data_IF_901304073037
#
_entry.id   IF_901304073037
#
_cell.length_a   1.000
_cell.length_b   1.000
_cell.length_c   1.000
_cell.angle_alpha   90.00
_cell.angle_beta   90.00
_cell.angle_gamma   90.00
#
_symmetry.space_group_name_H-M   'P 1'
#
loop_
_entity.id
_entity.type
_entity.pdbx_description
1 polymer ?
#
# COMPACT_ATOMS: atom_id res chain seq x y z
N UNK A 1 9.87 26.62 -2.49
CA UNK A 1 11.38 25.81 -1.19
C UNK A 1 11.56 24.81 -1.18
N UNK A 2 11.49 24.28 -2.18
CA UNK A 2 11.41 22.04 -2.84
C UNK A 2 11.77 22.06 -3.81
N UNK A 3 12.23 23.05 -4.68
CA UNK A 3 12.98 22.98 -6.06
C UNK A 3 14.69 22.05 -5.82
N UNK A 4 15.14 22.57 -4.82
CA UNK A 4 16.71 22.48 -5.39
C UNK A 4 16.97 20.60 -4.48
N UNK A 5 15.59 19.69 -4.07
CA UNK A 5 16.07 18.59 -3.72
C UNK A 5 16.18 17.19 -4.58
N UNK A 6 15.76 17.70 -5.85
CA UNK A 6 15.50 17.31 -7.24
C UNK A 6 16.77 17.35 -8.43
N UNK A 7 17.71 18.48 -8.26
CA UNK A 7 18.72 18.62 -8.95
C UNK A 7 20.01 17.83 -8.69
N UNK A 8 20.20 16.96 -7.57
CA UNK A 8 21.54 16.43 -7.26
C UNK A 8 21.66 15.42 -8.20
N UNK A 9 22.48 16.01 -9.52
CA UNK A 9 22.81 14.75 -10.15
C UNK A 9 23.83 13.58 -9.30
N UNK A 10 23.13 12.53 -9.10
CA UNK A 10 24.13 11.44 -8.33
C UNK A 10 23.06 10.42 -7.84
N UNK A 11 23.44 9.30 -7.67
CA UNK A 11 22.67 8.03 -7.34
C UNK A 11 22.79 8.04 -5.94
N UNK A 12 21.63 8.75 -4.58
CA UNK A 12 21.38 8.45 -3.70
C UNK A 12 22.05 6.81 -2.67
N UNK A 13 23.23 7.05 -2.78
CA UNK A 13 23.97 5.55 -1.89
C UNK A 13 23.36 5.53 -0.77
N UNK A 14 22.46 4.71 -0.75
CA UNK A 14 22.07 4.08 0.67
C UNK A 14 23.97 3.30 1.02
N UNK A 15 24.46 3.99 1.98
CA UNK A 15 25.71 2.79 2.43
C UNK A 15 25.30 2.22 3.44
N UNK A 16 25.37 1.03 3.28
CA UNK A 16 25.55 -0.35 4.56
C UNK A 16 26.90 -0.66 4.81
N UNK A 17 27.32 0.14 5.96
CA UNK A 17 28.65 -0.38 6.26
C UNK A 17 28.67 -1.68 7.29
N UNK A 18 29.62 -2.96 6.73
CA UNK A 18 29.78 -4.39 7.33
C UNK A 18 30.99 -4.11 7.49
N UNK A 19 31.02 -4.29 8.85
CA UNK A 19 32.35 -5.02 10.23
C UNK A 19 32.37 -6.15 9.47
N UNK A 20 34.07 -6.59 8.86
CA UNK A 20 34.36 -7.68 8.86
C UNK A 20 35.14 -7.25 10.35
N UNK A 21 34.51 -8.90 11.49
CA UNK A 21 35.55 -7.93 12.85
C UNK A 21 35.49 -9.45 13.35
N UNK A 22 36.35 -10.02 14.02
CA UNK A 22 36.19 -11.02 15.12
C UNK A 22 34.93 -10.51 16.08
N UNK A 23 34.17 -11.11 16.52
CA UNK A 23 32.98 -11.51 17.63
C UNK A 23 31.95 -10.28 17.68
N UNK A 24 30.56 -10.58 17.37
CA UNK A 24 29.49 -10.66 17.58
C UNK A 24 28.46 -9.46 17.36
N UNK A 25 27.49 -9.86 16.91
CA UNK A 25 26.52 -9.31 16.61
C UNK A 25 26.12 -8.82 14.63
N UNK A 26 25.78 -9.30 13.98
CA UNK A 26 25.20 -8.71 12.59
C UNK A 26 24.08 -8.78 12.42
N UNK A 27 23.45 -7.26 12.43
CA UNK A 27 22.48 -7.52 11.42
C UNK A 27 22.37 -7.71 10.38
N UNK A 28 22.01 -9.43 10.25
CA UNK A 28 22.21 -9.77 8.83
C UNK A 28 20.83 -9.81 7.95
N UNK A 29 20.60 -9.16 7.04
CA UNK A 29 19.97 -8.98 5.82
C UNK A 29 19.74 -10.61 5.57
N UNK A 30 18.75 -11.48 4.77
CA UNK A 30 18.32 -12.63 4.28
C UNK A 30 19.54 -12.43 3.49
N UNK A 31 19.81 -13.68 3.35
CA UNK A 31 21.12 -14.05 2.33
C UNK A 31 21.98 -13.62 1.42
N UNK A 32 22.99 -13.13 1.62
CA UNK A 32 24.20 -13.78 0.92
C UNK A 32 25.40 -14.25 1.51
N UNK A 33 25.99 -15.42 0.96
CA UNK A 33 26.66 -15.67 2.29
C UNK A 33 28.43 -14.80 1.97
N UNK A 34 28.73 -14.50 3.44
CA UNK A 34 30.15 -13.63 3.04
C UNK A 34 31.54 -14.04 2.42
N UNK A 35 32.39 -13.54 1.19
CA UNK A 35 33.50 -14.28 1.04
C UNK A 35 34.50 -14.10 2.69
N UNK A 36 34.91 -15.43 2.63
CA UNK A 36 36.07 -15.54 3.38
C UNK A 36 36.96 -14.89 3.31
N UNK A 37 37.27 -14.21 4.70
CA UNK A 37 38.16 -13.25 4.91
C UNK A 37 39.76 -13.41 4.28
N UNK A 38 40.51 -13.01 3.21
CA UNK A 38 41.95 -13.35 3.26
C UNK A 38 42.55 -11.95 3.84
N UNK A 39 43.24 -12.03 4.83
CA UNK A 39 44.04 -11.39 5.16
C UNK A 39 45.38 -11.31 4.53
N UNK A 40 45.65 -10.17 3.52
CA UNK A 40 46.72 -10.01 2.75
C UNK A 40 47.33 -8.90 3.83
N UNK A 41 48.54 -9.33 4.48
CA UNK A 41 49.15 -8.68 5.25
C UNK A 41 49.96 -7.06 4.48
N UNK A 42 49.68 -7.13 3.58
CA UNK A 42 49.82 -5.70 2.66
C UNK A 42 48.74 -4.41 2.23
N UNK A 43 47.53 -5.38 2.58
CA UNK A 43 45.98 -4.53 2.05
C UNK A 43 45.57 -3.51 2.72
N UNK A 44 45.90 -3.29 3.73
CA UNK A 44 45.36 -2.21 5.05
C UNK A 44 43.91 -3.16 5.92
N UNK A 45 42.99 -2.30 6.02
CA UNK A 45 41.62 -2.37 6.53
C UNK A 45 40.74 -1.95 5.52
N UNK A 46 39.61 -3.11 5.15
CA UNK A 46 38.24 -2.96 4.47
C UNK A 46 37.54 -2.40 5.02
N UNK A 47 37.10 -1.53 4.30
CA UNK A 47 35.78 -1.29 4.77
C UNK A 47 35.10 -0.72 3.29
N UNK A 48 33.62 -1.56 3.20
CA UNK A 48 33.20 -1.83 2.50
C UNK A 48 31.54 -1.29 2.10
N UNK A 49 31.34 -0.32 0.74
CA UNK A 49 30.12 0.24 0.98
C UNK A 49 29.45 -0.42 0.27
N UNK A 50 27.52 -1.15 0.44
CA UNK A 50 27.20 -1.55 -0.88
C UNK A 50 25.61 -1.19 -0.78
N UNK A 51 25.83 -0.23 -1.90
CA UNK A 51 24.57 0.00 -2.46
C UNK A 51 23.10 -0.84 -2.73
N UNK A 52 22.12 -1.01 -2.21
CA UNK A 52 21.17 -1.58 -2.46
C UNK A 52 20.22 -1.37 -3.50
N UNK A 53 20.24 -0.51 -3.62
CA UNK A 53 19.52 -0.12 -5.04
C UNK A 53 19.38 -1.33 -6.30
N UNK A 54 18.66 -0.83 -7.70
CA UNK A 54 18.43 -1.55 -8.85
C UNK A 54 19.51 -2.24 -9.00
N UNK A 55 20.03 -1.32 -9.01
CA UNK A 55 21.73 -1.52 -9.99
C UNK A 55 22.91 -1.91 -8.87
N UNK A 56 22.59 -2.63 -7.93
CA UNK A 56 23.44 -2.80 -6.80
C UNK A 56 24.72 -3.11 -6.86
N UNK A 57 25.30 -2.30 -6.32
CA UNK A 57 26.77 -2.58 -6.28
C UNK A 57 27.57 -2.14 -5.34
N UNK A 58 28.72 -3.08 -5.19
CA UNK A 58 29.71 -2.97 -3.75
C UNK A 58 31.28 -2.16 -3.80
N UNK A 59 31.17 -0.87 -3.34
CA UNK A 59 33.16 -0.76 -3.29
C UNK A 59 33.05 -0.95 -2.23
N UNK A 60 34.76 -1.76 -2.03
CA UNK A 60 35.73 -1.62 -0.88
C UNK A 60 36.73 -0.51 -0.81
N UNK A 61 36.67 0.28 0.18
CA UNK A 61 38.14 0.78 0.24
C UNK A 61 38.70 0.13 1.25
N UNK A 62 39.74 0.61 1.27
CA UNK A 62 41.18 0.57 2.76
C UNK A 62 41.70 1.54 2.91
N UNK A 63 41.64 1.21 4.35
CA UNK A 63 42.21 2.29 5.31
C UNK A 63 43.53 1.73 5.83
N UNK A 64 44.40 2.45 6.02
CA UNK A 64 46.04 2.46 6.40
C UNK A 64 46.48 1.58 7.95
N UNK A 65 45.30 2.03 8.50
CA UNK A 65 45.10 1.50 10.14
C UNK A 65 44.21 1.33 10.68
N UNK A 66 43.63 0.42 11.51
CA UNK A 66 42.59 -0.37 12.16
C UNK A 66 41.65 1.05 12.57
N UNK A 67 42.44 1.97 13.82
CA UNK A 67 41.92 3.47 13.93
C UNK A 67 41.56 4.02 12.62
N UNK A 68 41.95 4.00 11.70
CA UNK A 68 41.47 4.97 10.61
C UNK A 68 40.07 4.65 9.96
N UNK A 69 40.05 3.38 10.10
CA UNK A 69 38.83 2.38 9.34
C UNK A 69 37.57 2.39 10.02
N UNK A 70 37.81 2.52 11.89
CA UNK A 70 36.96 2.70 12.77
C UNK A 70 36.28 4.25 12.79
N UNK A 71 37.41 4.98 13.29
CA UNK A 71 36.88 6.49 12.69
C UNK A 71 35.83 6.43 11.23
N UNK A 72 36.34 6.37 10.39
CA UNK A 72 35.59 6.45 9.47
C UNK A 72 33.95 6.02 9.37
N UNK A 73 33.96 4.60 10.18
CA UNK A 73 32.61 4.01 10.21
C UNK A 73 32.20 4.84 11.41
N UNK A 74 32.57 5.19 12.61
CA UNK A 74 31.84 6.19 13.27
C UNK A 74 31.20 7.28 13.05
N UNK A 75 32.36 8.18 12.19
CA UNK A 75 31.79 9.23 11.30
C UNK A 75 30.29 9.09 10.38
N UNK A 76 30.70 7.83 9.62
CA UNK A 76 30.00 7.31 8.41
C UNK A 76 28.66 7.45 9.22
N UNK A 77 28.44 6.38 10.14
CA UNK A 77 27.36 6.13 10.94
C UNK A 77 26.62 7.46 11.98
N UNK A 78 27.15 8.13 12.41
CA UNK A 78 26.63 9.47 12.81
C UNK A 78 26.26 9.98 12.07
N UNK A 79 26.27 10.34 10.78
CA UNK A 79 25.88 11.28 9.73
C UNK A 79 25.09 10.52 9.47
N UNK A 80 24.97 9.28 8.90
CA UNK A 80 23.28 8.22 8.85
C UNK A 80 23.34 8.54 9.67
N UNK A 81 22.68 8.75 10.71
CA UNK A 81 22.04 8.96 12.26
C UNK A 81 21.31 10.21 12.06
N UNK A 82 22.43 11.15 11.92
CA UNK A 82 22.04 12.29 11.78
C UNK A 82 20.84 12.65 10.90
N UNK A 83 21.19 12.34 10.01
CA UNK A 83 20.23 12.42 8.29
C UNK A 83 19.22 11.67 8.37
N UNK A 84 18.74 10.64 9.18
CA UNK A 84 17.55 9.91 9.30
C UNK A 84 16.64 10.53 9.80
N UNK A 85 17.17 10.81 11.33
CA UNK A 85 16.73 12.05 11.81
C UNK A 85 16.06 13.41 11.32
N UNK A 86 16.61 13.96 10.76
CA UNK A 86 16.22 15.28 9.59
C UNK A 86 15.28 14.99 8.93
N UNK A 87 15.37 13.65 8.39
CA UNK A 87 14.45 12.90 7.12
C UNK A 87 13.63 12.40 7.92
N UNK A 88 13.15 11.89 8.95
CA UNK A 88 12.40 11.64 10.10
C UNK A 88 10.64 13.01 9.73
N UNK A 89 9.80 12.10 8.85
CA UNK A 89 8.64 12.62 8.81
C UNK A 89 7.47 12.09 9.76
N UNK A 90 6.97 11.12 9.61
CA UNK A 90 6.56 10.18 10.56
C UNK A 90 7.03 10.03 11.76
N UNK A 91 6.45 9.30 12.84
CA UNK A 91 6.72 8.39 14.38
C UNK A 91 6.68 7.36 14.03
N UNK A 92 7.17 6.56 13.98
CA UNK A 92 7.50 4.84 13.85
C UNK A 92 6.59 4.62 15.22
N UNK A 93 5.28 3.92 15.14
CA UNK A 93 4.39 3.28 16.03
C UNK A 93 4.86 1.81 16.23
N UNK A 94 5.31 0.85 17.27
CA UNK A 94 5.63 -0.61 17.64
C UNK A 94 4.23 -0.56 17.70
N UNK A 95 3.77 -2.18 16.63
CA UNK A 95 2.49 -2.24 17.13
C UNK A 95 2.48 -3.38 17.33
N UNK A 96 3.41 -4.77 17.49
CA UNK A 96 3.19 -5.89 18.23
C UNK A 96 4.87 -5.90 19.22
N UNK A 97 4.92 -6.31 20.08
CA UNK A 97 5.76 -7.08 21.22
C UNK A 97 7.03 -7.60 19.99
N UNK A 98 8.35 -6.53 20.68
CA UNK A 98 9.20 -6.89 20.64
C UNK A 98 9.52 -8.30 20.05
N UNK A 99 10.33 -8.93 18.99
CA UNK A 99 10.43 -10.23 19.22
C UNK A 99 9.50 -11.36 18.80
N UNK A 100 8.62 -11.22 18.69
CA UNK A 100 7.38 -12.05 17.75
C UNK A 100 7.46 -11.93 16.60
N UNK A 101 7.96 -13.15 15.48
CA UNK A 101 7.81 -12.94 14.22
C UNK A 101 6.45 -13.11 13.65
N UNK A 102 5.71 -11.74 13.66
CA UNK A 102 4.30 -11.58 13.55
C UNK A 102 4.05 -10.76 12.70
N UNK A 103 3.35 -11.21 11.28
CA UNK A 103 3.55 -10.89 9.74
C UNK A 103 2.36 -10.31 9.93
N UNK A 104 1.92 -8.87 9.38
CA UNK A 104 0.80 -8.31 9.23
C UNK A 104 0.67 -8.41 8.05
N UNK A 105 -0.20 -8.70 7.49
CA UNK A 105 -0.51 -8.83 6.39
C UNK A 105 -1.49 -7.65 5.68
N UNK A 106 -2.62 -7.14 6.28
CA UNK A 106 -2.66 -5.35 6.55
C UNK A 106 -3.23 -5.13 7.46
N UNK A 107 -3.08 -3.31 7.35
CA UNK A 107 -3.69 -2.75 8.41
C UNK A 107 -4.57 -1.58 7.98
N UNK A 108 -5.64 -1.45 8.49
CA UNK A 108 -6.75 0.06 8.49
C UNK A 108 -6.71 0.55 9.77
N UNK A 109 -6.09 1.94 9.91
CA UNK A 109 -6.24 2.89 10.88
C UNK A 109 -8.05 3.57 10.60
N UNK A 110 -9.14 3.77 11.74
CA UNK A 110 -9.82 4.36 11.93
C UNK A 110 -10.37 4.73 13.31
N UNK A 111 -11.13 5.93 13.59
CA UNK A 111 -11.65 6.96 14.59
C UNK A 111 -10.43 8.16 14.77
N UNK A 112 -10.12 8.18 13.67
CA UNK A 112 -9.41 9.47 13.71
C UNK A 112 -7.67 8.90 13.52
N UNK A 113 -7.34 7.62 13.77
CA UNK A 113 -6.17 6.84 13.39
C UNK A 113 -5.69 6.73 14.78
N UNK A 114 -6.70 6.88 15.93
CA UNK A 114 -6.81 6.37 17.18
C UNK A 114 -6.97 5.03 18.01
N UNK A 115 -7.44 3.97 16.72
CA UNK A 115 -7.69 2.67 16.53
C UNK A 115 -7.18 2.06 15.28
N UNK A 116 -6.66 1.04 14.85
CA UNK A 116 -5.92 0.21 14.12
C UNK A 116 -6.60 -1.38 13.86
N UNK A 117 -7.58 -1.82 12.96
CA UNK A 117 -7.67 -3.32 12.65
C UNK A 117 -6.22 -3.62 11.87
N UNK A 118 -5.86 -5.03 12.62
CA UNK A 118 -4.57 -5.37 12.06
C UNK A 118 -4.94 -7.12 11.50
N UNK A 119 -4.84 -7.19 9.94
CA UNK A 119 -4.93 -8.33 8.94
C UNK A 119 -3.84 -9.53 9.93
N UNK A 120 -4.20 -10.41 10.32
CA UNK A 120 -2.85 -11.74 10.38
C UNK A 120 -3.35 -12.88 9.54
N UNK A 121 -2.60 -13.68 9.60
CA UNK A 121 -2.92 -15.12 8.95
C UNK A 121 -4.13 -16.24 9.78
N UNK A 122 -4.48 -15.74 10.90
CA UNK A 122 -5.14 -15.89 11.60
C UNK A 122 -6.70 -15.87 12.22
N UNK A 123 -6.28 -14.24 11.47
CA UNK A 123 -7.52 -13.37 12.36
C UNK A 123 -7.41 -11.77 12.11
N UNK A 124 -8.04 -11.32 12.25
CA UNK A 124 -8.35 -9.55 12.64
C UNK A 124 -8.57 -9.43 14.45
N UNK A 125 -7.55 -8.71 14.44
CA UNK A 125 -7.30 -7.53 15.56
C UNK A 125 -7.68 -6.46 15.80
N UNK A 126 -8.02 -5.73 16.99
CA UNK A 126 -8.16 -4.81 16.82
C UNK A 126 -6.85 -3.80 18.17
N UNK A 127 -6.60 -2.88 17.79
CA UNK A 127 -5.42 -2.14 18.46
C UNK A 127 -5.88 -0.50 18.91
N UNK A 128 -6.15 -0.26 20.45
CA UNK A 128 -5.85 0.89 20.81
C UNK A 128 -4.72 1.73 20.54
N UNK A 129 -4.21 2.91 19.89
CA UNK A 129 -3.54 3.21 19.49
C UNK A 129 -2.72 4.50 20.77
N UNK A 130 -3.81 4.63 21.76
CA UNK A 130 -3.73 5.36 22.87
C UNK A 130 -2.97 4.88 24.04
N UNK A 131 -3.49 3.33 24.23
CA UNK A 131 -3.10 2.72 24.89
C UNK A 131 -1.73 1.95 24.31
N UNK A 132 -0.51 1.75 24.54
CA UNK A 132 0.34 1.52 24.41
C UNK A 132 0.91 0.07 24.82
N UNK A 133 0.40 -0.27 25.89
CA UNK A 133 0.56 -1.13 27.21
C UNK A 133 -0.60 -2.07 26.71
N UNK A 134 -1.48 -2.27 25.88
CA UNK A 134 -1.76 -2.93 25.62
C UNK A 134 -1.89 -4.06 24.33
N UNK A 135 -1.75 -5.47 23.91
CA UNK A 135 -1.36 -6.13 22.78
C UNK A 135 -2.86 -6.05 22.02
N UNK A 136 -2.93 -6.11 20.47
CA UNK A 136 -4.05 -6.15 19.63
C UNK A 136 -4.70 -7.45 20.29
N UNK A 137 -6.15 -7.19 20.27
CA UNK A 137 -7.22 -8.25 20.94
C UNK A 137 -7.97 -8.69 19.52
N UNK A 138 -7.87 -9.94 19.38
CA UNK A 138 -8.76 -11.00 18.35
C UNK A 138 -10.05 -10.49 18.67
N UNK A 139 -10.41 -9.70 17.32
CA UNK A 139 -12.08 -9.41 17.21
C UNK A 139 -12.39 -10.54 16.04
N UNK A 140 -12.09 -11.24 14.99
CA UNK A 140 -12.67 -12.07 14.18
C UNK A 140 -11.36 -12.78 14.11
N UNK A 141 -11.87 -14.48 14.06
CA UNK A 141 -11.32 -15.45 14.01
C UNK A 141 -11.14 -15.72 12.44
N UNK A 142 -10.83 -14.85 11.16
CA UNK A 142 -11.03 -15.59 9.48
C UNK A 142 -9.43 -15.71 9.35
N UNK A 143 -9.52 -16.72 8.95
CA UNK A 143 -7.87 -16.85 7.94
C UNK A 143 -7.90 -16.71 6.97
N UNK A 144 -6.57 -16.69 6.80
CA UNK A 144 -5.84 -15.98 5.46
C UNK A 144 -6.62 -14.23 5.24
N UNK A 145 -6.74 -13.24 6.18
CA UNK A 145 -6.85 -12.10 5.98
C UNK A 145 -5.72 -11.57 5.01
N UNK A 146 -6.25 -11.19 3.93
CA UNK A 146 -5.40 -10.28 2.58
C UNK A 146 -6.20 -8.93 2.58
N UNK A 147 -6.84 -8.36 2.45
CA UNK A 147 -7.25 -6.81 2.75
C UNK A 147 -8.21 -6.53 3.68
N UNK A 148 -8.10 -5.61 4.25
CA UNK A 148 -9.35 -4.53 4.95
C UNK A 148 -9.52 -3.42 4.61
N UNK A 149 -11.16 -2.67 4.81
CA UNK A 149 -11.20 -1.49 5.02
C UNK A 149 -12.05 -1.04 5.85
N UNK A 150 -12.05 -0.01 6.27
CA UNK A 150 -13.50 0.77 6.87
C UNK A 150 -14.28 1.73 6.53
N UNK A 151 -15.56 1.56 6.09
CA UNK A 151 -16.39 2.82 6.09
C UNK A 151 -16.51 3.18 7.71
N UNK A 152 -16.21 4.26 7.95
CA UNK A 152 -16.25 4.98 8.91
C UNK A 152 -18.08 5.33 9.13
N UNK A 153 -18.56 6.22 8.21
CA UNK A 153 -19.86 7.02 7.73
C UNK A 153 -20.96 5.78 8.34
N UNK A 154 -20.40 4.47 7.58
CA UNK A 154 -21.72 3.73 7.93
C UNK A 154 -21.07 2.79 9.17
N UNK A 155 -20.11 2.82 9.69
CA UNK A 155 -19.89 2.00 10.53
C UNK A 155 -19.96 0.23 10.14
N UNK A 156 -19.29 -0.02 9.41
CA UNK A 156 -19.01 -0.92 8.52
C UNK A 156 -17.51 -1.36 8.35
N UNK A 157 -16.52 -2.42 8.80
CA UNK A 157 -15.73 -3.19 8.40
C UNK A 157 -15.76 -4.01 6.92
N UNK A 158 -15.08 -3.93 6.02
CA UNK A 158 -14.91 -4.89 5.29
C UNK A 158 -13.56 -5.53 5.27
N UNK A 159 -13.50 -6.84 4.94
CA UNK A 159 -12.36 -8.13 5.26
C UNK A 159 -12.82 -8.77 4.05
N UNK A 160 -11.60 -9.13 2.94
CA UNK A 160 -10.92 -10.22 2.23
C UNK A 160 -10.35 -11.16 3.16
N UNK A 161 -10.94 -12.19 2.80
CA UNK A 161 -10.31 -13.60 3.70
C UNK A 161 -10.86 -14.47 2.45
N UNK A 162 -9.73 -15.54 2.46
CA UNK A 162 -10.11 -16.72 1.87
C UNK A 162 -10.74 -16.58 0.26
N UNK A 163 -10.30 -15.51 -0.28
CA UNK A 163 -10.80 -14.57 -1.73
C UNK A 163 -12.27 -14.57 -1.59
N UNK A 164 -13.04 -14.43 -0.14
CA UNK A 164 -14.24 -13.95 0.11
C UNK A 164 -14.38 -12.09 0.58
N UNK A 165 -15.15 -11.75 -0.18
CA UNK A 165 -15.50 -10.34 1.09
C UNK A 165 -16.51 -10.47 1.85
N UNK A 166 -16.08 -10.02 2.95
CA UNK A 166 -16.94 -9.99 4.40
C UNK A 166 -17.02 -8.56 4.73
N UNK A 167 -18.65 -7.83 5.04
CA UNK A 167 -18.75 -6.71 5.98
C UNK A 167 -19.51 -7.41 7.22
N UNK A 168 -18.58 -6.37 8.04
CA UNK A 168 -19.30 -6.90 9.61
C UNK A 168 -19.74 -5.10 10.22
N UNK A 169 -20.61 -5.01 10.95
CA UNK A 169 -20.85 -3.66 11.26
C UNK A 169 -20.19 -3.29 12.76
N UNK A 170 -19.83 -2.55 13.51
CA UNK A 170 -18.94 -2.39 14.26
C UNK A 170 -19.60 -2.79 15.55
N UNK A 171 -20.88 -2.55 16.03
CA UNK A 171 -21.91 -2.92 16.88
C UNK A 171 -21.38 -4.27 17.00
N UNK A 172 -21.55 -5.14 15.79
CA UNK A 172 -21.43 -6.75 16.13
C UNK A 172 -19.90 -7.09 16.02
N UNK A 173 -18.99 -6.34 16.34
CA UNK A 173 -17.27 -6.85 16.70
C UNK A 173 -17.09 -6.59 18.44
N UNK A 174 -17.48 -7.96 18.75
CA UNK A 174 -17.32 -7.91 20.53
C UNK A 174 -15.47 -8.70 20.78
N UNK A 175 -14.82 -7.88 21.29
CA UNK A 175 -13.50 -8.81 21.46
C UNK A 175 -13.87 -9.52 22.56
N UNK A 176 -14.70 -9.65 23.45
CA UNK A 176 -14.75 -10.43 24.13
C UNK A 176 -15.51 -11.85 23.74
N UNK A 177 -16.00 -12.03 22.31
CA UNK A 177 -16.66 -12.86 22.18
C UNK A 177 -16.18 -12.95 20.11
N UNK A 178 -15.03 -13.23 19.93
CA UNK A 178 -15.01 -13.14 18.56
C UNK A 178 -15.67 -14.57 17.60
N UNK A 179 -16.17 -15.20 18.14
CA UNK A 179 -16.92 -16.20 17.65
C UNK A 179 -18.14 -16.20 17.22
N UNK A 180 -19.05 -15.37 17.85
CA UNK A 180 -20.21 -14.31 17.78
C UNK A 180 -20.11 -13.90 17.31
N UNK A 181 -18.99 -12.83 16.76
CA UNK A 181 -19.08 -11.78 15.85
C UNK A 181 -18.66 -12.36 14.16
N UNK A 182 -17.95 -13.54 14.13
CA UNK A 182 -18.25 -14.25 12.93
C UNK A 182 -19.63 -14.43 12.49
N UNK A 183 -20.86 -14.76 13.21
CA UNK A 183 -21.77 -14.94 13.18
C UNK A 183 -22.56 -13.73 12.66
N UNK A 184 -22.65 -12.91 12.77
CA UNK A 184 -22.79 -11.71 11.94
C UNK A 184 -22.34 -11.16 11.17
N UNK A 185 -21.11 -12.06 10.32
CA UNK A 185 -20.86 -11.16 9.02
C UNK A 185 -21.45 -11.57 7.80
N UNK A 186 -21.48 -10.34 7.29
CA UNK A 186 -22.28 -10.83 5.69
C UNK A 186 -21.51 -11.37 4.64
N UNK A 187 -21.66 -12.61 3.53
CA UNK A 187 -20.51 -12.61 2.67
C UNK A 187 -21.46 -11.96 1.79
N UNK A 188 -20.44 -11.15 0.64
CA UNK A 188 -20.69 -9.82 -0.51
C UNK A 188 -20.51 -10.47 -1.58
N UNK A 189 -18.72 -10.97 -1.48
CA UNK A 189 -18.70 -11.47 -2.83
C UNK A 189 -17.86 -12.94 -2.80
N UNK A 190 -17.49 -13.64 -3.68
CA UNK A 190 -16.25 -15.22 -3.59
C UNK A 190 -15.76 -15.09 -4.73
N UNK A 191 -14.37 -15.42 -4.46
CA UNK A 191 -13.54 -15.74 -5.82
C UNK A 191 -12.93 -14.13 -6.35
N UNK A 192 -12.80 -13.35 -4.96
CA UNK A 192 -12.65 -11.93 -5.38
C UNK A 192 -10.94 -11.66 -4.83
N UNK A 193 -10.29 -11.09 -6.06
CA UNK A 193 -8.90 -10.78 -6.46
C UNK A 193 -8.36 -9.62 -4.99
N UNK A 194 -9.38 -8.37 -5.23
CA UNK A 194 -9.32 -7.36 -4.69
C UNK A 194 -10.53 -6.67 -4.35
N UNK A 195 -10.26 -5.54 -3.49
CA UNK A 195 -11.80 -4.34 -3.70
C UNK A 195 -11.50 -3.00 -3.33
N UNK A 196 -11.90 -2.40 -3.72
CA UNK A 196 -11.60 -0.87 -2.92
C UNK A 196 -12.55 -0.14 -2.83
N UNK A 197 -12.23 0.50 -1.70
CA UNK A 197 -13.41 1.33 -1.13
C UNK A 197 -13.06 3.16 -1.77
N UNK A 198 -14.04 3.80 -1.82
CA UNK A 198 -14.12 5.74 -2.18
C UNK A 198 -14.98 5.96 -2.40
N UNK A 199 -14.55 7.52 -2.71
CA UNK A 199 -15.96 8.62 -3.08
C UNK A 199 -15.94 8.65 -4.83
N UNK A 200 -17.03 7.94 -5.54
CA UNK A 200 -17.50 8.73 -6.80
C UNK A 200 -18.74 8.90 -6.48
N UNK A 201 -18.98 10.00 -8.01
CA UNK A 201 -20.24 10.68 -7.76
C UNK A 201 -20.87 11.09 -7.09
N UNK A 202 -20.29 11.40 -5.72
CA UNK A 202 -21.02 11.69 -4.65
C UNK A 202 -21.23 10.67 -3.64
N UNK A 203 -20.86 9.57 -3.63
CA UNK A 203 -21.13 8.40 -3.10
C UNK A 203 -19.56 7.34 -2.66
N UNK A 204 -20.60 7.04 -1.56
CA UNK A 204 -19.15 5.92 -1.24
C UNK A 204 -19.66 4.70 -1.90
N UNK A 205 -18.49 4.16 -2.62
CA UNK A 205 -18.94 2.98 -3.63
C UNK A 205 -17.63 1.84 -2.84
N UNK A 206 -18.00 0.47 -3.30
CA UNK A 206 -17.08 -0.55 -2.62
C UNK A 206 -16.68 -1.58 -4.45
N UNK A 207 -16.10 -1.40 -5.05
CA UNK A 207 -15.43 -1.62 -6.36
C UNK A 207 -14.67 -3.43 -5.73
N UNK A 208 -15.59 -4.25 -6.09
CA UNK A 208 -14.88 -5.60 -5.93
C UNK A 208 -14.31 -6.33 -7.31
N UNK A 209 -13.25 -6.96 -7.33
CA UNK A 209 -12.87 -7.17 -8.30
C UNK A 209 -12.58 -8.79 -8.69
N UNK A 210 -12.91 -9.42 -9.31
CA UNK A 210 -12.46 -10.82 -10.19
C UNK A 210 -11.53 -10.70 -11.09
N UNK A 211 -10.29 -10.55 -10.89
CA UNK A 211 -9.46 -11.03 -12.32
C UNK A 211 -9.35 -11.88 -12.29
N UNK A 212 -9.20 -12.46 -13.96
CA UNK A 212 -8.39 -13.93 -14.25
C UNK A 212 -7.61 -13.44 -15.40
N UNK A 213 -6.76 -14.05 -16.07
CA UNK A 213 -5.81 -13.83 -16.89
C UNK A 213 -6.40 -13.26 -17.94
N UNK A 214 -7.48 -13.26 -18.74
CA UNK A 214 -7.89 -12.68 -19.80
C UNK A 214 -8.81 -11.42 -19.39
N UNK A 215 -9.59 -11.21 -18.39
CA UNK A 215 -10.64 -10.53 -18.10
C UNK A 215 -10.70 -9.97 -16.71
N UNK A 216 -11.09 -8.97 -16.47
CA UNK A 216 -11.82 -8.82 -14.84
C UNK A 216 -13.38 -8.69 -15.05
N UNK A 217 -14.11 -9.12 -13.92
CA UNK A 217 -15.22 -8.44 -13.30
C UNK A 217 -15.52 -7.76 -12.33
N UNK A 218 -15.90 -6.52 -12.54
CA UNK A 218 -15.87 -5.30 -11.76
C UNK A 218 -17.52 -5.37 -11.05
N UNK A 219 -17.96 -5.31 -9.89
CA UNK A 219 -18.68 -5.26 -9.16
C UNK A 219 -18.77 -3.82 -8.13
N UNK A 220 -19.37 -3.26 -8.83
CA UNK A 220 -19.80 -1.67 -7.52
C UNK A 220 -20.85 -2.11 -6.73
N UNK A 221 -20.59 -1.44 -5.57
CA UNK A 221 -21.66 -2.02 -4.86
C UNK A 221 -21.67 -0.40 -3.70
N UNK A 222 -23.12 -0.12 -3.03
CA UNK A 222 -23.01 1.01 -2.47
C UNK A 222 -23.60 0.53 -0.81
N UNK A 223 -23.05 1.28 0.00
CA UNK A 223 -23.40 1.22 1.44
C UNK A 223 -25.21 1.76 1.28
N UNK A 224 -26.04 0.53 2.56
CA UNK A 224 -26.88 0.97 3.06
C UNK A 224 -26.88 1.69 4.14
N UNK A 225 -27.78 2.57 4.22
CA UNK A 225 -27.52 3.63 4.85
C UNK A 225 -28.78 3.32 6.65
N UNK A 226 -28.07 2.14 7.09
CA UNK A 226 -29.33 1.36 8.16
C UNK A 226 -29.69 2.68 9.24
N UNK A 227 -29.27 3.86 9.43
CA UNK A 227 -29.91 4.99 10.30
C UNK A 227 -30.73 5.60 9.92
N UNK A 228 -30.92 5.80 8.36
CA UNK A 228 -31.71 6.55 7.19
C UNK A 228 -32.69 5.90 7.18
N UNK A 229 -32.96 4.31 7.52
CA UNK A 229 -34.43 3.57 7.43
C UNK A 229 -35.34 4.04 8.51
N UNK A 230 -34.22 3.71 9.74
CA UNK A 230 -35.25 3.82 11.02
C UNK A 230 -36.21 5.10 11.75
N UNK A 231 -36.01 5.70 10.54
CA UNK A 231 -36.62 7.35 10.29
C UNK A 231 -37.85 7.33 9.44
N UNK A 232 -37.80 6.33 8.72
CA UNK A 232 -39.14 5.78 7.75
C UNK A 232 -39.88 4.89 9.09
N UNK A 233 -40.93 5.56 9.02
CA UNK A 233 -41.81 4.94 9.67
C UNK A 233 -42.40 3.39 9.32
N UNK A 234 -42.68 2.51 10.52
CA UNK A 234 -42.85 0.85 9.98
C UNK A 234 -44.08 0.84 9.56
N UNK A 235 -44.79 0.38 8.53
CA UNK A 235 -45.62 0.25 7.72
C UNK A 235 -46.19 -1.12 8.03
N UNK A 236 -46.83 -1.22 9.20
CA UNK A 236 -47.52 -2.99 9.67
C UNK A 236 -47.45 -3.33 7.90
N UNK A 237 -46.80 -4.93 8.38
CA UNK A 237 -47.56 -5.84 7.69
C UNK A 237 -46.16 -6.33 6.64
N UNK A 238 -44.83 -6.44 6.69
CA UNK A 238 -44.07 -7.39 5.87
C UNK A 238 -43.03 -7.81 6.87
N UNK A 239 -43.14 -9.32 7.21
CA UNK A 239 -42.41 -9.74 8.18
C UNK A 239 -40.96 -9.45 7.59
N UNK A 240 -40.12 -8.86 8.26
CA UNK A 240 -38.68 -8.82 8.02
C UNK A 240 -37.50 -9.55 7.38
N UNK A 241 -36.95 -9.64 6.00
CA UNK A 241 -36.29 -10.86 5.67
C UNK A 241 -35.00 -10.55 6.87
N UNK A 242 -35.11 -11.76 7.32
CA UNK A 242 -33.55 -11.75 8.80
C UNK A 242 -32.59 -11.88 7.36
N UNK A 243 -32.09 -10.75 7.88
CA UNK A 243 -30.60 -9.98 7.15
C UNK A 243 -30.10 -9.11 6.67
N UNK A 244 -30.63 -8.19 7.11
CA UNK A 244 -29.94 -6.63 6.89
C UNK A 244 -28.92 -6.38 5.94
N UNK A 245 -28.64 -6.54 4.71
CA UNK A 245 -27.71 -6.53 3.61
C UNK A 245 -26.91 -5.20 3.69
N UNK A 246 -25.80 -4.95 4.28
CA UNK A 246 -24.99 -3.96 4.22
C UNK A 246 -24.69 -2.97 3.00
N UNK A 247 -24.51 -3.78 2.16
CA UNK A 247 -24.06 -3.23 0.56
C UNK A 247 -25.35 -3.39 -0.42
N UNK A 248 -25.69 -2.66 -1.31
CA UNK A 248 -26.15 -3.24 -2.63
C UNK A 248 -25.25 -3.13 -4.11
N UNK A 249 -26.18 -3.52 -5.15
CA UNK A 249 -25.15 -3.46 -5.91
C UNK A 249 -25.93 -2.01 -6.63
N UNK A 250 -24.78 -1.68 -7.23
CA UNK A 250 -24.99 0.06 -7.90
C UNK A 250 -24.53 -0.76 -9.50
N UNK A 251 -23.60 -1.09 -9.73
CA UNK A 251 -23.30 -1.50 -11.02
C UNK A 251 -22.19 -2.56 -11.19
N UNK A 252 -22.42 -3.52 -12.71
CA UNK A 252 -21.90 -4.72 -12.64
C UNK A 252 -20.91 -4.07 -14.04
N UNK A 253 -19.66 -4.54 -14.35
CA UNK A 253 -19.13 -4.55 -15.47
C UNK A 253 -18.05 -4.90 -15.74
N UNK A 254 -17.41 -5.17 -17.38
CA UNK A 254 -15.94 -6.22 -17.82
C UNK A 254 -15.34 -5.45 -18.09
N UNK A 255 -14.10 -5.85 -18.03
CA UNK A 255 -12.69 -5.07 -18.47
C UNK A 255 -12.23 -6.09 -18.86
N UNK A 256 -12.05 -6.34 -20.61
CA UNK A 256 -10.95 -6.87 -21.46
C UNK A 256 -10.01 -7.53 -21.25
N UNK A 257 -9.05 -7.21 -19.74
CA UNK A 257 -8.21 -7.95 -19.20
C UNK A 257 -7.93 -7.59 -17.90
N UNK A 258 -6.82 -8.16 -17.20
CA UNK A 258 -6.58 -8.32 -16.23
C UNK A 258 -6.51 -6.62 -15.27
N UNK A 259 -7.20 -6.66 -14.48
CA UNK A 259 -7.08 -5.13 -13.58
C UNK A 259 -6.54 -5.51 -12.52
N UNK A 260 -5.44 -5.11 -12.09
CA UNK A 260 -4.47 -5.51 -10.51
C UNK A 260 -4.99 -3.93 -9.58
N UNK A 261 -5.63 -3.01 -10.03
CA UNK A 261 -5.73 -1.87 -8.98
C UNK A 261 -7.07 -1.08 -9.45
N UNK A 262 -7.81 -0.67 -8.72
CA UNK A 262 -8.51 0.77 -8.55
C UNK A 262 -8.52 2.03 -7.77
N UNK A 263 -8.82 3.08 -8.28
CA UNK A 263 -8.99 4.34 -7.94
C UNK A 263 -10.25 5.22 -8.22
N UNK A 264 -10.64 5.95 -7.12
CA UNK A 264 -11.41 6.63 -7.37
C UNK A 264 -11.70 7.86 -8.01
N UNK A 265 -11.97 8.30 -8.78
CA UNK A 265 -11.94 9.95 -9.27
C UNK A 265 -12.99 10.68 -8.84
N UNK A 266 -13.46 11.62 -9.45
CA UNK A 266 -15.00 12.23 -8.69
C UNK A 266 -16.34 12.00 -9.52
N UNK A 267 -16.08 11.21 -11.01
CA UNK A 267 -17.03 10.55 -11.51
C UNK A 267 -16.85 9.51 -12.12
N UNK A 268 -15.51 9.06 -12.33
CA UNK A 268 -15.29 8.01 -13.42
C UNK A 268 -14.32 6.81 -12.28
N UNK A 269 -14.16 5.97 -12.67
CA UNK A 269 -13.11 5.16 -12.03
C UNK A 269 -11.96 4.68 -13.26
N UNK A 270 -10.13 4.70 -12.31
CA UNK A 270 -8.93 4.42 -12.93
C UNK A 270 -9.08 3.11 -12.60
N UNK A 271 -8.81 2.46 -13.61
CA UNK A 271 -7.98 0.72 -13.75
C UNK A 271 -6.70 1.03 -13.67
N UNK A 272 -5.71 0.23 -13.25
CA UNK A 272 -4.68 -0.06 -13.57
C UNK A 272 -4.80 -1.72 -13.80
N UNK A 273 -4.50 -1.98 -15.73
CA UNK A 273 -4.12 -3.11 -15.87
C UNK A 273 -3.14 -3.30 -16.82
N UNK A 274 -2.77 -4.61 -17.32
CA UNK A 274 -1.49 -4.66 -18.21
C UNK A 274 -1.27 -3.94 -19.47
N UNK A 275 -2.62 -3.16 -20.11
CA UNK A 275 -2.41 -2.10 -20.99
C UNK A 275 -2.00 -0.32 -20.44
N UNK A 276 -2.03 -0.54 -18.99
CA UNK A 276 -1.97 0.76 -18.21
C UNK A 276 -2.77 1.20 -17.76
N UNK A 277 -2.88 2.21 -17.30
CA UNK A 277 -4.35 3.37 -16.69
C UNK A 277 -5.14 3.59 -17.63
N UNK A 278 -6.77 2.62 -17.71
CA UNK A 278 -7.81 2.64 -18.00
C UNK A 278 -9.29 3.72 -17.08
N UNK A 279 -9.51 4.64 -17.84
CA UNK A 279 -10.52 5.42 -17.56
C UNK A 279 -11.91 4.87 -18.02
N UNK A 280 -12.85 4.23 -16.88
CA UNK A 280 -14.11 4.12 -16.60
C UNK A 280 -14.95 5.15 -16.53
N UNK A 281 -15.86 5.45 -17.35
CA UNK A 281 -17.19 6.30 -16.58
C UNK A 281 -18.17 5.36 -16.24
N UNK A 282 -18.92 5.65 -14.86
CA UNK A 282 -19.43 4.81 -14.12
C UNK A 282 -21.22 5.10 -14.96
N UNK A 283 -21.46 6.05 -15.46
CA UNK A 283 -22.82 6.36 -15.65
C UNK A 283 -22.84 5.45 -17.51
N UNK A 284 -22.22 5.85 -17.81
CA UNK A 284 -22.11 4.76 -19.72
C UNK A 284 -21.33 3.60 -19.66
N UNK A 285 -20.32 3.25 -18.83
CA UNK A 285 -19.82 2.14 -19.15
C UNK A 285 -18.56 2.36 -19.95
N UNK A 286 -18.12 3.74 -20.70
CA UNK A 286 -17.53 3.53 -21.53
C UNK A 286 -16.37 3.66 -21.19
N UNK A 287 -15.25 3.34 -21.93
CA UNK A 287 -13.79 2.68 -21.08
C UNK A 287 -12.59 3.43 -22.06
N UNK A 288 -11.90 4.43 -21.76
CA UNK A 288 -10.45 4.86 -22.69
C UNK A 288 -9.45 5.13 -22.02
N UNK A 289 -7.92 4.99 -22.51
CA UNK A 289 -7.19 5.21 -22.15
C UNK A 289 -6.57 6.47 -21.28
N UNK A 290 -5.98 6.62 -20.27
CA UNK A 290 -5.89 7.41 -19.34
C UNK A 290 -4.94 8.30 -20.53
N UNK A 291 -3.77 8.08 -20.83
CA UNK A 291 -2.75 8.50 -21.49
C UNK A 291 -2.66 8.85 -22.86
N UNK A 292 -3.12 10.54 -23.27
CA UNK A 292 -3.46 10.64 -24.78
C UNK A 292 -2.66 10.32 -25.63
N UNK A 293 -2.75 9.24 -26.79
CA UNK A 293 -1.59 8.60 -27.72
C UNK A 293 -1.50 9.24 -28.66
N UNK A 294 -1.64 10.88 -28.83
CA UNK A 294 -1.03 11.94 -29.54
C UNK A 294 0.16 12.60 -28.64
N UNK A 295 0.18 12.46 -27.23
CA UNK A 295 1.51 12.98 -26.52
C UNK A 295 2.14 11.86 -27.19
N UNK A 296 3.72 12.19 -28.31
CA UNK A 296 4.45 11.42 -28.35
C UNK A 296 5.87 11.56 -26.94
N UNK A 297 5.74 12.43 -26.50
CA UNK A 297 6.26 13.02 -24.93
C UNK A 297 5.89 11.24 -23.75
N UNK A 298 5.37 10.92 -24.06
CA UNK A 298 4.91 9.32 -23.34
C UNK A 298 5.17 8.01 -23.84
N UNK A 299 5.98 8.48 -25.17
CA UNK A 299 6.12 7.19 -25.94
C UNK A 299 7.48 5.79 -25.16
N UNK A 300 8.28 6.49 -23.96
CA UNK A 300 8.86 5.57 -23.52
C UNK A 300 7.82 4.98 -22.22
N UNK A 301 6.74 5.07 -22.04
CA UNK A 301 6.11 4.52 -21.30
C UNK A 301 5.26 3.27 -22.34
N UNK A 302 4.89 3.46 -23.93
CA UNK A 302 4.60 2.61 -24.81
C UNK A 302 5.38 1.36 -25.22
N UNK A 303 7.02 2.27 -24.88
CA UNK A 303 8.11 0.79 -25.42
C UNK A 303 8.59 0.14 -24.15
N UNK A 304 8.35 0.04 -22.94
CA UNK A 304 8.33 -0.46 -21.50
C UNK A 304 7.93 -1.81 -21.60
N UNK A 305 8.49 -2.96 -22.46
CA UNK A 305 7.86 -3.76 -21.38
C UNK A 305 7.83 -4.37 -19.97
N UNK A 306 6.85 -4.77 -19.55
CA UNK A 306 6.03 -5.49 -18.29
C UNK A 306 5.77 -4.57 -17.18
N UNK A 307 5.52 -2.95 -17.76
CA UNK A 307 5.12 -1.93 -16.82
C UNK A 307 3.73 -2.06 -15.85
N UNK A 308 4.15 -1.89 -15.15
CA UNK A 308 2.60 -2.48 -13.78
C UNK A 308 2.63 -1.11 -13.31
N UNK A 309 1.06 -0.52 -13.66
CA UNK A 309 0.64 0.90 -13.34
C UNK A 309 0.21 0.00 -11.72
N UNK A 310 0.58 0.46 -10.91
CA UNK A 310 0.21 0.74 -9.48
C UNK A 310 -0.57 1.37 -8.76
N UNK A 311 -0.35 3.15 -8.48
CA UNK A 311 -1.16 3.72 -8.17
C UNK A 311 -1.60 5.29 -8.73
N UNK A 312 -2.74 5.43 -8.76
CA UNK A 312 -2.88 7.03 -9.14
C UNK A 312 -3.35 7.78 -7.97
N UNK A 313 -2.82 9.15 -8.39
CA UNK A 313 -3.14 10.38 -6.98
C UNK A 313 -3.39 11.59 -7.88
N UNK A 314 -4.95 12.08 -7.12
CA UNK A 314 -4.57 13.73 -7.68
C UNK A 314 -3.88 14.84 -6.96
N UNK A 315 -3.05 15.39 -7.39
CA UNK A 315 -1.97 16.52 -6.62
C UNK A 315 -2.40 17.47 -7.10
N UNK A 316 -2.92 18.69 -6.60
CA UNK A 316 -3.24 19.73 -7.07
C UNK A 316 -3.35 20.30 -8.60
N UNK A 317 -4.73 19.49 -8.42
CA UNK A 317 -5.67 19.20 -10.12
C UNK A 317 -4.21 18.49 -10.95
N UNK A 318 -3.26 18.07 -11.10
CA UNK A 318 -2.52 16.91 -11.81
C UNK A 318 -2.52 15.27 -11.13
N UNK A 319 -2.40 14.86 -12.29
CA UNK A 319 -2.07 13.48 -11.87
C UNK A 319 -0.99 12.61 -11.70
N UNK A 320 -0.54 12.17 -10.64
CA UNK A 320 0.62 11.17 -10.33
C UNK A 320 0.55 9.85 -10.42
N UNK A 321 0.91 9.25 -11.97
CA UNK A 321 0.81 8.25 -11.94
C UNK A 321 1.87 7.45 -11.63
N UNK A 322 1.74 6.19 -10.83
CA UNK A 322 3.08 5.65 -10.17
C UNK A 322 2.90 4.13 -10.75
N UNK A 323 3.94 3.75 -11.29
CA UNK A 323 4.30 2.66 -11.64
C UNK A 323 5.45 1.67 -11.19
N UNK A 324 5.75 0.44 -11.21
CA UNK A 324 6.37 -0.15 -10.81
C UNK A 324 7.90 0.21 -11.27
N UNK A 325 8.44 0.86 -11.95
CA UNK A 325 9.63 1.63 -12.74
C UNK A 325 9.75 2.52 -12.26
N UNK A 326 8.89 3.80 -12.24
CA UNK A 326 8.64 4.90 -12.23
C UNK A 326 7.52 5.92 -11.63
N UNK A 327 7.53 6.85 -11.42
CA UNK A 327 6.04 7.45 -11.71
C UNK A 327 6.34 8.90 -12.39
N UNK A 328 5.38 9.64 -12.91
CA UNK A 328 5.47 10.69 -13.47
C UNK A 328 3.91 11.89 -13.40
N UNK A 329 3.99 13.03 -13.70
CA UNK A 329 2.48 13.85 -13.86
C UNK A 329 1.94 14.15 -15.26
N UNK A 330 1.00 13.90 -14.98
CA UNK A 330 -0.18 14.15 -16.48
C UNK A 330 -1.26 14.78 -15.95
N UNK A 331 -1.57 16.15 -16.87
CA UNK A 331 -2.91 16.93 -16.94
C UNK A 331 -4.14 15.90 -16.69
N UNK A 332 -4.93 16.68 -16.89
CA UNK A 332 -6.65 15.93 -17.23
C UNK A 332 -6.07 15.71 -18.36
N UNK A 333 -6.36 15.61 -19.15
CA UNK A 333 -5.75 15.44 -20.80
C UNK A 333 -5.33 13.95 -21.10
N UNK A 334 -4.40 14.12 -20.02
CA UNK A 334 -3.66 12.46 -20.26
C UNK A 334 -2.53 13.23 -20.83
N UNK A 335 -2.00 14.45 -21.01
CA UNK A 335 -0.83 14.91 -21.52
C UNK A 335 0.11 14.55 -20.23
N UNK A 336 1.29 15.02 -20.49
CA UNK A 336 2.28 14.81 -19.34
C UNK A 336 2.37 16.24 -18.84
N UNK A 337 2.83 16.63 -17.99
CA UNK A 337 2.25 18.23 -17.04
C UNK A 337 3.32 18.83 -16.47
N UNK A 338 4.84 17.86 -16.35
CA UNK A 338 5.66 18.79 -15.92
C UNK A 338 7.08 18.57 -16.53
N UNK A 339 7.89 19.19 -16.96
CA UNK A 339 9.14 19.63 -17.07
C UNK A 339 10.34 18.40 -16.81
N UNK A 340 10.43 18.62 -15.36
CA UNK A 340 11.54 17.66 -14.58
C UNK A 340 10.53 16.34 -13.98
N UNK A 341 9.96 15.70 -15.32
CA UNK A 341 8.85 14.89 -14.82
C UNK A 341 8.73 13.19 -14.55
N UNK A 342 10.18 12.61 -14.27
CA UNK A 342 9.95 11.46 -14.10
C UNK A 342 10.89 11.26 -12.67
N UNK A 343 9.77 10.25 -11.96
CA UNK A 343 10.07 10.05 -11.00
C UNK A 343 10.91 8.37 -10.97
N UNK A 344 12.29 8.11 -10.79
CA UNK A 344 12.43 6.73 -10.69
C UNK A 344 12.50 6.02 -9.30
N UNK A 345 12.12 5.30 -9.63
CA UNK A 345 12.29 4.14 -7.91
C UNK A 345 13.44 3.21 -7.89
N UNK A 346 14.18 3.89 -6.57
CA UNK A 346 15.58 2.74 -6.77
C UNK A 346 15.19 1.28 -6.10
N UNK A 347 14.17 0.87 -5.73
CA UNK A 347 13.96 -0.41 -5.67
C UNK A 347 12.27 -0.41 -6.32
N UNK A 348 11.74 -2.07 -6.36
CA UNK A 348 10.26 -2.08 -6.72
C UNK A 348 9.16 -1.50 -5.81
N UNK A 349 8.44 -0.94 -6.15
CA UNK A 349 7.47 -0.24 -4.70
C UNK A 349 6.13 -1.62 -4.85
N UNK A 350 6.06 -1.64 -3.69
CA UNK A 350 4.63 -2.64 -3.13
C UNK A 350 3.60 -1.77 -2.71
N UNK A 351 4.08 -0.57 -2.10
CA UNK A 351 2.68 0.03 -1.83
C UNK A 351 3.01 1.04 -1.85
N UNK A 352 1.81 2.49 -1.60
CA UNK A 352 2.16 3.72 -1.91
C UNK A 352 0.91 4.22 -1.07
N UNK A 353 1.24 5.35 -0.12
CA UNK A 353 0.03 6.02 0.90
C UNK A 353 0.45 7.25 0.80
N UNK A 354 -0.63 7.73 0.60
CA UNK A 354 -1.04 9.62 0.34
C UNK A 354 -1.65 10.22 1.69
N UNK A 355 -0.43 11.03 2.39
CA UNK A 355 -0.76 12.00 3.62
C UNK A 355 -0.53 13.61 3.10
N UNK A 356 -1.47 14.17 2.40
CA UNK A 356 -0.69 15.91 1.83
C UNK A 356 0.47 16.06 3.31
N UNK A 357 1.15 17.03 2.96
CA UNK A 357 2.18 17.05 1.67
C UNK A 357 2.96 15.54 1.67
N UNK A 358 2.90 14.42 2.17
CA UNK A 358 3.78 13.57 1.67
C UNK A 358 3.11 12.26 0.96
#
# INVERSE_FOLDING_TARGET
MYEDVATSKGPRTRAVLSRSSFGHRTCLAPGVGSPPLRQDAKSGYALTFTYLGKQGYSLTLWASTLASRDKWIEHIELRQHRLRQQSCVFDLLPVAPRGTPVVVTCAVPFDGGRQVFLGFPDGVYLQDLRDRSRSPTLVLPLRHVLQMDVLEEFQILLVLAEHVVYTFTFDALDPSDPVASMRHGRRIASHTSFFRAGMCLGRTLVCVVKSGAASSTIKTLEPIDVHARAKKHPTFGKMLPSGQDTLRVFKEFYIPTESSSIHFLKSKLCIGTIKGFEIVDLETLDTQGLLDPADASLEFVRRQENLQPIAIFRIDGEFLLCYNEFAFYVNKNGWRARASWLLRWEGTPTAFALHYPY
#
